data_IF_094562504923
#
_entry.id   IF_094562504923
#
_cell.length_a   1.000
_cell.length_b   1.000
_cell.length_c   1.000
_cell.angle_alpha   90.00
_cell.angle_beta   90.00
_cell.angle_gamma   90.00
#
_symmetry.space_group_name_H-M   'P 1'
#
loop_
_entity.id
_entity.type
_entity.pdbx_description
1 polymer ?
#
# COMPACT_ATOMS: atom_id res chain seq x y z
N UNK A 1 20.58 8.79 25.37
CA UNK A 1 20.70 10.26 24.87
C UNK A 1 21.60 10.45 24.05
N UNK A 2 22.79 10.08 24.19
CA UNK A 2 23.55 9.81 23.00
C UNK A 2 23.29 9.66 21.63
N UNK A 3 22.65 8.30 21.61
CA UNK A 3 21.79 7.38 20.72
C UNK A 3 21.02 8.23 19.81
N UNK A 4 20.03 8.95 20.69
CA UNK A 4 18.91 9.76 20.04
C UNK A 4 19.32 11.18 18.94
N UNK A 5 20.66 11.65 19.45
CA UNK A 5 21.42 12.88 18.92
C UNK A 5 21.60 12.08 17.97
N UNK A 6 22.10 10.77 17.35
CA UNK A 6 22.96 10.31 16.33
C UNK A 6 21.95 9.77 15.13
N UNK A 7 20.72 10.19 15.52
CA UNK A 7 19.51 9.77 14.68
C UNK A 7 18.99 10.68 13.63
N UNK A 8 19.38 11.90 14.21
CA UNK A 8 18.28 12.58 13.77
C UNK A 8 19.43 13.43 12.30
N UNK A 9 18.74 13.74 11.06
CA UNK A 9 19.61 14.49 9.92
C UNK A 9 19.80 15.80 10.67
N UNK A 10 19.09 16.15 10.83
CA UNK A 10 19.63 17.86 11.36
C UNK A 10 20.61 17.76 12.45
N UNK A 11 21.30 16.62 12.95
CA UNK A 11 22.06 16.55 14.46
C UNK A 11 23.60 16.53 13.42
N UNK A 12 23.40 15.33 12.23
CA UNK A 12 24.54 15.07 11.75
C UNK A 12 24.78 15.96 10.73
N UNK A 13 24.03 17.10 9.77
CA UNK A 13 24.68 18.41 9.38
C UNK A 13 25.17 19.04 10.46
N UNK A 14 24.67 19.52 11.54
CA UNK A 14 24.84 20.04 12.68
C UNK A 14 25.99 20.28 12.76
N UNK A 15 26.65 18.91 13.00
CA UNK A 15 27.81 18.33 13.84
C UNK A 15 29.08 18.41 12.78
N UNK A 16 28.64 18.42 11.43
CA UNK A 16 29.69 18.41 10.80
C UNK A 16 29.87 19.76 10.41
N UNK A 17 29.06 20.84 10.09
CA UNK A 17 29.48 21.94 10.37
C UNK A 17 30.44 22.77 11.48
N UNK A 18 29.62 21.87 12.60
CA UNK A 18 30.45 22.35 14.14
C UNK A 18 31.77 21.60 14.02
N UNK A 19 31.91 20.51 13.73
CA UNK A 19 33.70 19.99 13.63
C UNK A 19 34.43 20.98 12.44
N UNK A 20 33.99 21.24 11.00
CA UNK A 20 34.39 22.57 10.70
C UNK A 20 35.06 23.70 11.28
N UNK A 21 34.10 24.19 12.21
CA UNK A 21 34.54 25.35 12.66
C UNK A 21 35.35 25.15 14.39
N UNK A 22 34.93 23.77 14.71
CA UNK A 22 36.44 23.55 15.33
C UNK A 22 37.56 23.32 15.22
N UNK A 23 37.85 22.51 14.00
CA UNK A 23 38.92 21.94 13.58
C UNK A 23 39.78 24.00 13.10
N UNK A 24 39.01 24.26 12.46
CA UNK A 24 39.35 25.92 12.16
C UNK A 24 39.90 26.32 13.85
N UNK A 25 39.19 26.42 14.76
CA UNK A 25 39.22 27.13 15.94
C UNK A 25 40.72 26.35 16.47
N UNK A 26 41.22 25.29 16.39
CA UNK A 26 42.17 24.62 16.90
C UNK A 26 43.29 24.53 16.29
N UNK A 27 43.49 24.94 15.17
CA UNK A 27 44.46 24.72 14.30
C UNK A 27 45.15 26.37 14.32
N UNK A 28 43.97 27.10 14.53
CA UNK A 28 43.92 28.68 14.75
C UNK A 28 44.40 28.94 16.56
N UNK A 29 44.05 28.52 17.18
CA UNK A 29 44.63 28.69 18.85
C UNK A 29 45.87 27.57 18.48
N UNK A 30 45.97 26.41 18.26
CA UNK A 30 47.57 26.31 17.73
C UNK A 30 48.46 27.03 17.32
N UNK A 31 48.45 27.36 16.35
CA UNK A 31 49.29 28.15 14.97
C UNK A 31 49.69 29.49 16.03
N UNK A 32 48.68 29.99 16.13
CA UNK A 32 49.06 30.98 17.50
C UNK A 32 50.00 30.88 18.42
N UNK A 33 49.70 29.72 19.34
CA UNK A 33 50.29 29.61 20.24
C UNK A 33 51.69 29.12 20.55
N UNK A 34 52.17 28.51 18.89
CA UNK A 34 53.47 28.04 18.37
C UNK A 34 54.07 29.18 17.92
N UNK A 35 53.66 30.29 17.30
CA UNK A 35 53.96 31.81 17.10
C UNK A 35 54.37 32.77 18.13
N UNK A 36 53.54 32.79 19.00
CA UNK A 36 53.65 34.05 20.35
C UNK A 36 54.91 33.81 20.64
N UNK A 37 55.43 32.79 21.17
CA UNK A 37 56.35 32.70 21.89
C UNK A 37 58.11 33.25 21.12
N UNK A 38 57.96 32.24 20.36
CA UNK A 38 58.96 32.89 19.44
C UNK A 38 59.16 34.34 19.65
N UNK A 39 58.22 35.08 19.07
CA UNK A 39 58.35 36.87 18.14
C UNK A 39 58.66 37.44 19.69
N UNK A 40 57.74 37.02 20.78
CA UNK A 40 57.98 37.51 22.21
C UNK A 40 59.59 36.70 22.70
N UNK A 41 60.11 36.01 22.58
CA UNK A 41 61.52 35.79 23.43
C UNK A 41 62.24 36.59 22.24
N UNK A 42 61.92 37.04 21.26
CA UNK A 42 63.44 37.97 20.13
C UNK A 42 62.82 40.08 20.79
N UNK A 43 61.51 39.97 21.28
CA UNK A 43 61.02 40.92 21.61
C UNK A 43 61.62 41.27 23.16
N UNK A 44 62.00 40.27 24.20
CA UNK A 44 62.39 40.28 25.48
C UNK A 44 64.36 40.39 25.41
N UNK A 45 64.65 39.83 24.31
CA UNK A 45 66.16 39.92 23.91
C UNK A 45 66.56 40.89 23.81
N UNK A 46 65.65 42.22 22.87
CA UNK A 46 65.95 43.39 22.38
C UNK A 46 65.22 44.26 23.42
N UNK A 47 64.96 43.96 24.49
CA UNK A 47 64.55 44.90 25.42
C UNK A 47 65.43 44.84 26.97
N UNK A 48 66.26 43.49 26.83
CA UNK A 48 67.39 43.22 27.66
C UNK A 48 68.56 44.16 27.77
N UNK A 49 68.71 43.80 26.03
CA UNK A 49 70.08 44.35 25.62
C UNK A 49 70.00 45.82 25.93
N UNK A 50 68.93 46.75 25.66
CA UNK A 50 68.83 48.28 25.74
C UNK A 50 68.32 48.71 27.38
N UNK A 51 68.09 47.10 28.39
CA UNK A 51 68.09 47.93 29.81
C UNK A 51 70.25 47.52 29.97
N UNK A 52 70.85 46.78 29.67
CA UNK A 52 72.06 47.13 29.54
C UNK A 52 73.15 47.65 29.71
N UNK A 53 72.43 48.98 29.09
CA UNK A 53 73.22 50.53 28.83
C UNK A 53 74.25 50.06 27.67
N UNK A 54 73.97 49.47 26.86
CA UNK A 54 74.58 49.66 25.56
C UNK A 54 73.63 51.04 25.00
N UNK A 55 74.66 51.67 24.47
CA UNK A 55 74.33 52.45 23.64
C UNK A 55 73.70 51.52 22.06
N UNK A 56 72.08 52.15 21.71
CA UNK A 56 71.89 51.59 20.66
C UNK A 56 72.47 52.33 19.33
N UNK A 57 73.14 52.25 18.85
CA UNK A 57 73.38 52.59 17.08
C UNK A 57 72.40 52.70 16.55
N UNK A 58 72.08 54.14 15.79
CA UNK A 58 70.75 54.42 14.29
C UNK A 58 70.31 53.26 13.78
N UNK A 59 70.89 52.03 14.16
CA UNK A 59 70.08 50.97 13.46
C UNK A 59 68.08 50.86 13.84
N UNK A 60 68.65 51.40 15.36
CA UNK A 60 66.86 50.96 15.89
C UNK A 60 65.61 50.96 14.95
N UNK A 61 65.56 51.50 13.69
CA UNK A 61 64.04 51.10 13.02
C UNK A 61 64.38 49.85 11.95
N UNK A 62 65.37 49.54 11.81
CA UNK A 62 65.67 48.48 10.79
C UNK A 62 65.53 47.15 11.92
N UNK A 63 66.30 47.12 13.30
CA UNK A 63 65.47 45.90 13.92
C UNK A 63 63.99 46.09 14.67
N UNK A 64 63.17 46.88 14.72
CA UNK A 64 62.06 47.53 14.77
C UNK A 64 60.89 46.60 13.45
N UNK A 65 61.49 47.06 12.02
CA UNK A 65 61.07 46.70 10.71
C UNK A 65 60.90 45.64 11.11
N UNK A 66 62.60 44.63 11.09
CA UNK A 66 62.46 43.82 11.24
C UNK A 66 61.88 42.52 12.49
N UNK A 67 61.55 43.03 13.23
CA UNK A 67 60.75 42.13 14.12
C UNK A 67 59.36 42.34 14.01
N UNK A 68 58.87 43.52 13.17
CA UNK A 68 57.31 43.21 12.52
C UNK A 68 57.42 42.60 11.66
N UNK A 69 58.22 42.35 10.58
CA UNK A 69 58.31 41.47 9.34
C UNK A 69 58.10 40.15 9.96
N UNK A 70 59.03 39.78 10.94
CA UNK A 70 58.84 38.39 11.15
C UNK A 70 57.56 38.14 12.36
N UNK A 71 56.83 38.65 12.74
CA UNK A 71 55.53 38.81 13.08
C UNK A 71 54.78 38.45 12.35
N UNK A 72 54.27 39.72 11.64
CA UNK A 72 53.06 39.45 10.76
C UNK A 72 53.80 38.16 9.49
N UNK A 73 54.82 37.30 9.30
CA UNK A 73 55.15 36.62 8.75
C UNK A 73 54.28 35.38 9.54
N UNK A 74 54.83 35.04 10.97
CA UNK A 74 54.42 33.79 11.52
C UNK A 74 53.09 33.88 11.66
N UNK A 75 52.31 35.05 11.58
CA UNK A 75 50.86 35.29 11.91
C UNK A 75 50.39 34.87 10.40
N UNK A 76 50.59 35.42 9.18
CA UNK A 76 50.27 34.80 8.01
C UNK A 76 50.52 33.75 7.67
N UNK A 77 51.40 32.74 8.13
CA UNK A 77 51.71 31.57 8.35
C UNK A 77 50.70 30.54 9.06
N UNK A 78 50.72 31.47 10.40
CA UNK A 78 49.31 30.70 11.60
C UNK A 78 48.20 30.77 10.72
N UNK A 79 47.79 32.13 10.38
CA UNK A 79 46.48 31.55 9.48
C UNK A 79 46.57 31.15 8.10
N UNK A 80 47.44 30.85 7.20
CA UNK A 80 47.24 30.24 5.96
C UNK A 80 47.55 28.31 6.92
N UNK A 81 47.64 27.99 7.30
CA UNK A 81 47.65 26.06 7.92
C UNK A 81 46.44 26.63 8.30
N UNK A 82 45.38 27.62 9.38
CA UNK A 82 44.67 27.17 9.39
C UNK A 82 43.33 27.29 8.85
N UNK A 83 43.95 28.22 7.24
CA UNK A 83 42.77 28.58 5.89
C UNK A 83 42.97 26.99 5.54
N UNK A 84 44.00 26.01 5.13
CA UNK A 84 44.50 25.30 4.40
C UNK A 84 43.49 23.88 5.41
N UNK A 85 43.75 23.99 6.92
CA UNK A 85 42.77 23.16 7.38
C UNK A 85 41.62 22.67 7.19
N UNK A 86 41.08 24.06 7.53
CA UNK A 86 39.50 24.51 7.81
C UNK A 86 39.19 23.90 6.35
N UNK A 87 40.06 23.95 4.99
CA UNK A 87 39.21 23.82 3.52
C UNK A 87 39.11 22.69 3.70
N UNK A 88 40.69 21.62 4.05
CA UNK A 88 40.37 20.25 4.08
C UNK A 88 39.38 19.50 4.68
N UNK A 89 38.96 20.31 6.13
CA UNK A 89 37.69 19.47 7.08
C UNK A 89 36.54 20.24 6.17
N UNK A 90 36.23 21.11 5.76
CA UNK A 90 35.22 21.72 4.64
C UNK A 90 35.27 20.69 3.80
N UNK A 91 35.51 20.08 3.34
CA UNK A 91 36.09 19.26 2.00
C UNK A 91 35.09 17.66 2.62
N UNK A 92 36.14 17.27 3.61
CA UNK A 92 35.50 16.24 4.30
C UNK A 92 34.05 16.36 4.33
N UNK A 93 33.79 17.45 5.40
CA UNK A 93 32.20 16.92 5.35
C UNK A 93 31.20 17.51 4.55
N UNK A 94 31.72 18.28 3.41
CA UNK A 94 31.06 18.11 2.49
C UNK A 94 30.67 16.87 1.56
N UNK A 95 31.59 16.48 1.24
CA UNK A 95 31.55 14.87 0.47
C UNK A 95 30.74 13.49 1.44
N UNK A 96 30.61 13.90 3.14
CA UNK A 96 29.46 13.16 4.09
C UNK A 96 28.44 13.44 3.62
N UNK A 97 27.83 14.78 3.53
CA UNK A 97 26.61 14.92 3.23
C UNK A 97 26.09 14.95 1.77
N UNK A 98 27.10 14.75 0.91
CA UNK A 98 26.53 14.77 -0.75
C UNK A 98 26.28 13.13 -0.55
N UNK A 99 27.12 12.24 0.62
CA UNK A 99 26.00 10.92 0.39
C UNK A 99 25.56 10.70 1.21
N UNK A 100 25.28 11.27 2.10
CA UNK A 100 24.29 10.86 3.35
C UNK A 100 23.15 11.96 3.21
N UNK A 101 23.24 12.81 2.21
CA UNK A 101 22.09 13.88 2.52
C UNK A 101 21.33 13.81 0.70
N UNK A 102 22.10 14.14 -0.23
CA UNK A 102 22.31 14.44 -1.56
C UNK A 102 21.99 13.58 -1.94
N UNK A 103 22.79 12.21 -2.33
CA UNK A 103 22.49 11.31 -2.95
C UNK A 103 21.57 10.27 -2.40
N UNK A 104 20.68 10.72 -1.51
CA UNK A 104 19.90 9.04 -1.44
C UNK A 104 18.67 10.56 -2.24
N UNK A 105 18.13 11.66 -1.63
CA UNK A 105 17.27 12.65 -2.42
C UNK A 105 17.27 12.38 -3.47
N UNK A 106 18.69 12.78 -4.31
CA UNK A 106 18.55 12.24 -5.94
C UNK A 106 17.82 11.07 -6.11
N UNK A 107 18.27 10.38 -6.01
CA UNK A 107 17.74 8.67 -5.92
C UNK A 107 16.46 8.64 -6.30
N UNK A 108 15.59 9.33 -4.85
CA UNK A 108 14.33 9.02 -5.07
C UNK A 108 13.74 9.93 -5.82
N UNK A 109 14.28 11.23 -6.32
CA UNK A 109 13.57 12.17 -7.54
C UNK A 109 13.96 11.36 -9.08
N UNK A 110 14.80 10.63 -8.88
CA UNK A 110 15.25 9.68 -10.18
C UNK A 110 13.83 8.96 -10.40
N UNK A 111 13.84 7.87 -9.20
CA UNK A 111 12.80 6.96 -9.02
C UNK A 111 11.14 7.51 -9.17
N UNK A 112 11.01 8.67 -8.63
CA UNK A 112 9.37 9.02 -8.26
C UNK A 112 9.03 9.54 -9.85
N UNK A 113 10.23 9.89 -10.79
CA UNK A 113 10.10 9.76 -12.32
C UNK A 113 9.44 9.07 -12.63
N UNK A 114 10.68 7.84 -12.62
CA UNK A 114 10.34 6.38 -13.37
C UNK A 114 8.75 5.75 -12.78
N UNK A 115 8.55 5.95 -11.68
CA UNK A 115 7.28 5.24 -10.93
C UNK A 115 6.11 6.49 -11.87
N UNK A 116 6.36 7.91 -11.75
CA UNK A 116 5.34 8.47 -13.29
C UNK A 116 5.22 8.00 -14.36
N UNK A 117 6.57 7.19 -14.96
CA UNK A 117 6.11 7.07 -16.56
C UNK A 117 5.68 5.30 -16.35
N UNK A 118 5.43 4.80 -15.06
CA UNK A 118 4.62 3.21 -15.32
C UNK A 118 6.13 2.40 -14.81
N UNK A 119 6.79 2.62 -14.08
CA UNK A 119 8.31 1.95 -13.71
C UNK A 119 7.76 1.41 -11.91
N UNK A 120 7.29 0.74 -11.72
CA UNK A 120 6.86 0.30 -10.39
C UNK A 120 7.92 -0.36 -9.61
N UNK A 121 8.94 -0.95 -10.43
CA UNK A 121 9.42 -2.10 -9.84
C UNK A 121 10.73 -1.60 -8.65
N UNK A 122 11.85 -0.64 -9.27
CA UNK A 122 12.88 -0.55 -8.65
C UNK A 122 12.28 0.45 -7.11
N UNK A 123 13.76 0.15 -6.18
CA UNK A 123 12.98 0.55 -4.65
C UNK A 123 14.55 1.17 -4.41
N UNK A 124 14.42 2.37 -3.55
CA UNK A 124 15.44 2.50 -2.42
C UNK A 124 15.83 1.59 -1.71
N UNK A 125 16.93 0.96 -1.57
CA UNK A 125 17.66 0.37 -0.80
C UNK A 125 18.08 1.05 0.70
N UNK A 126 17.25 0.56 0.90
CA UNK A 126 17.30 0.58 2.72
C UNK A 126 17.94 -0.31 3.51
N UNK A 127 18.93 0.15 3.92
CA UNK A 127 19.88 -0.99 4.86
C UNK A 127 18.82 -1.02 5.59
N UNK A 128 18.39 -1.94 6.30
CA UNK A 128 17.92 -2.41 7.64
C UNK A 128 18.35 -2.62 8.89
N UNK A 129 18.83 -1.47 9.30
CA UNK A 129 19.67 -1.53 10.22
C UNK A 129 18.44 -0.57 11.58
N UNK A 130 17.60 -1.70 12.15
CA UNK A 130 16.86 -0.76 13.14
C UNK A 130 15.16 -0.87 12.63
N UNK A 131 14.07 -0.81 14.37
CA UNK A 131 12.84 -0.40 13.43
C UNK A 131 12.94 1.12 13.00
N UNK A 132 11.88 1.07 12.14
CA UNK A 132 11.13 2.79 12.13
C UNK A 132 11.33 3.84 12.79
N UNK A 133 11.64 3.68 14.10
CA UNK A 133 11.69 4.89 15.13
C UNK A 133 13.09 4.94 15.26
N UNK A 134 14.01 3.62 14.94
CA UNK A 134 15.45 3.92 15.06
C UNK A 134 16.53 4.35 13.74
N UNK A 135 15.76 4.68 12.53
CA UNK A 135 16.26 5.26 11.46
C UNK A 135 16.11 6.76 11.56
N UNK A 136 17.36 7.49 10.72
CA UNK A 136 16.74 8.60 10.60
C UNK A 136 15.60 9.60 9.45
N UNK A 137 15.36 10.66 9.66
CA UNK A 137 14.54 11.34 9.01
C UNK A 137 15.08 11.12 7.03
N UNK A 138 15.74 10.83 6.63
CA UNK A 138 15.57 9.91 5.11
C UNK A 138 15.94 8.75 4.95
N UNK A 139 15.45 7.98 5.81
CA UNK A 139 15.36 6.35 6.14
C UNK A 139 13.71 6.15 6.36
N UNK A 140 13.20 6.87 7.49
CA UNK A 140 11.74 6.72 7.16
C UNK A 140 11.04 7.69 5.91
N UNK A 141 11.69 8.19 5.58
CA UNK A 141 11.26 8.81 3.93
C UNK A 141 11.41 7.89 2.95
N UNK A 142 12.67 7.08 3.08
CA UNK A 142 12.41 6.06 2.30
C UNK A 142 11.93 4.75 2.00
N UNK A 143 11.23 4.46 2.97
CA UNK A 143 10.66 3.53 3.46
C UNK A 143 9.38 3.70 3.01
N UNK A 144 8.83 5.24 3.33
CA UNK A 144 7.16 5.30 3.42
C UNK A 144 7.01 5.60 1.22
N UNK A 145 8.40 5.88 0.67
CA UNK A 145 8.71 6.09 -0.67
C UNK A 145 8.40 4.68 -0.75
N UNK A 146 8.90 3.58 -0.32
CA UNK A 146 9.20 2.13 -1.01
C UNK A 146 7.50 1.60 -0.66
N UNK A 147 7.00 1.75 0.41
CA UNK A 147 5.41 1.38 0.53
C UNK A 147 4.56 2.12 -0.07
N UNK A 148 4.93 3.36 -0.75
CA UNK A 148 4.04 3.96 -1.85
C UNK A 148 4.25 3.40 -3.31
N UNK A 149 5.34 2.51 -3.40
CA UNK A 149 5.35 2.52 -4.86
C UNK A 149 5.05 1.31 -5.28
N UNK A 150 4.70 0.36 -3.72
CA UNK A 150 4.54 -0.91 -3.96
C UNK A 150 2.83 -0.88 -3.70
N UNK A 151 2.49 -0.22 -3.31
CA UNK A 151 0.91 0.41 -3.47
C UNK A 151 0.52 0.50 -4.59
N UNK A 152 0.97 1.17 -5.30
CA UNK A 152 0.98 2.19 -6.93
C UNK A 152 0.88 0.90 -7.94
N UNK A 153 2.21 -0.11 -7.53
CA UNK A 153 2.42 -1.11 -8.72
C UNK A 153 1.54 -2.41 -8.06
N UNK A 154 1.04 -2.58 -6.83
CA UNK A 154 0.31 -3.68 -6.86
C UNK A 154 -1.47 -2.93 -7.76
N UNK A 155 -1.44 -1.66 -7.37
CA UNK A 155 -2.90 -1.32 -8.20
C UNK A 155 -3.05 -0.93 -9.31
N UNK A 156 -1.84 -0.30 -9.92
CA UNK A 156 -1.72 -0.81 -11.40
C UNK A 156 -1.81 -2.08 -11.84
N UNK A 157 -1.17 -3.08 -11.64
CA UNK A 157 -0.95 -4.85 -11.37
C UNK A 157 -2.67 -5.14 -11.78
N UNK A 158 -3.63 -5.08 -10.42
CA UNK A 158 -4.72 -5.37 -10.46
C UNK A 158 -5.92 -4.58 -11.39
N UNK A 159 -5.46 -3.31 -12.08
CA UNK A 159 -5.93 -2.59 -12.92
C UNK A 159 -5.53 -3.21 -14.39
N UNK A 160 -4.85 -3.48 -14.93
CA UNK A 160 -4.58 -4.12 -15.77
C UNK A 160 -4.96 -5.57 -15.82
N UNK A 161 -4.76 -6.18 -14.88
CA UNK A 161 -5.14 -7.59 -14.92
C UNK A 161 -6.80 -7.41 -14.86
N UNK A 162 -7.63 -6.56 -14.00
CA UNK A 162 -9.14 -6.28 -14.08
C UNK A 162 -9.55 -5.81 -15.95
N UNK A 163 -9.02 -5.18 -16.63
CA UNK A 163 -9.21 -4.99 -18.05
C UNK A 163 -8.66 -5.99 -19.01
N UNK A 164 -7.91 -6.80 -17.99
CA UNK A 164 -7.67 -8.11 -18.86
C UNK A 164 -9.11 -9.28 -19.20
N UNK A 165 -9.14 -9.29 -17.64
CA UNK A 165 -10.24 -9.91 -17.64
C UNK A 165 -11.71 -9.85 -17.78
N UNK A 166 -11.90 -8.99 -17.99
CA UNK A 166 -12.97 -8.01 -18.43
C UNK A 166 -13.39 -8.32 -19.87
N UNK A 167 -12.09 -7.87 -20.94
CA UNK A 167 -12.09 -7.66 -22.03
C UNK A 167 -11.99 -9.53 -22.28
N UNK A 168 -11.90 -10.95 -22.13
CA UNK A 168 -12.15 -11.90 -22.20
C UNK A 168 -13.47 -12.27 -21.42
N UNK A 169 -13.81 -11.85 -20.44
CA UNK A 169 -15.80 -12.24 -19.98
C UNK A 169 -16.56 -11.62 -21.34
N UNK A 170 -16.37 -10.74 -21.73
CA UNK A 170 -17.35 -9.87 -22.42
C UNK A 170 -16.85 -10.41 -23.95
N UNK A 171 -15.76 -10.66 -24.43
CA UNK A 171 -15.52 -11.64 -25.75
C UNK A 171 -16.18 -12.76 -26.28
N UNK A 172 -16.34 -13.52 -24.86
CA UNK A 172 -17.33 -14.85 -24.94
C UNK A 172 -18.53 -14.80 -25.33
N UNK A 173 -19.47 -14.34 -24.72
CA UNK A 173 -20.61 -14.00 -25.16
C UNK A 173 -21.09 -13.05 -26.55
N UNK A 174 -20.25 -12.32 -26.77
CA UNK A 174 -20.42 -11.54 -28.22
C UNK A 174 -19.81 -12.36 -29.07
N UNK A 175 -19.07 -12.93 -29.09
CA UNK A 175 -18.78 -14.09 -30.16
C UNK A 175 -20.11 -15.56 -30.57
N UNK A 176 -20.42 -15.89 -29.24
CA UNK A 176 -21.40 -16.52 -29.12
C UNK A 176 -22.88 -15.81 -29.97
N UNK A 177 -23.16 -14.70 -29.46
CA UNK A 177 -24.24 -14.11 -30.18
C UNK A 177 -23.56 -13.52 -31.59
N UNK A 178 -22.57 -13.52 -32.25
CA UNK A 178 -22.40 -13.01 -33.50
C UNK A 178 -22.94 -14.62 -34.17
N UNK A 179 -22.08 -15.68 -33.93
CA UNK A 179 -22.19 -16.98 -34.19
C UNK A 179 -23.50 -17.64 -34.52
N UNK A 180 -24.26 -17.35 -33.82
CA UNK A 180 -25.85 -17.44 -33.83
C UNK A 180 -26.11 -16.86 -34.90
N UNK A 181 -26.05 -15.26 -34.82
CA UNK A 181 -26.34 -14.39 -35.86
C UNK A 181 -25.94 -14.82 -37.59
N UNK A 182 -24.90 -14.76 -37.34
CA UNK A 182 -24.07 -15.75 -38.84
C UNK A 182 -24.60 -16.70 -39.02
N UNK A 183 -24.80 -17.54 -38.16
CA UNK A 183 -25.61 -19.57 -38.29
C UNK A 183 -26.74 -18.75 -38.72
N UNK A 184 -27.61 -17.73 -38.22
CA UNK A 184 -28.92 -17.48 -39.00
C UNK A 184 -28.80 -16.89 -40.55
N UNK A 185 -28.45 -15.97 -40.89
CA UNK A 185 -28.32 -15.34 -41.71
C UNK A 185 -27.62 -16.03 -42.83
N UNK A 186 -26.81 -16.81 -42.58
CA UNK A 186 -26.36 -18.15 -43.61
C UNK A 186 -27.09 -19.51 -43.99
N UNK A 187 -28.15 -18.90 -42.94
CA UNK A 187 -29.70 -20.67 -42.94
C UNK A 187 -28.92 -21.57 -42.32
N UNK A 188 -28.14 -21.82 -42.11
CA UNK A 188 -27.21 -22.96 -40.98
C UNK A 188 -28.06 -23.25 -40.04
N UNK A 189 -28.46 -22.42 -39.23
CA UNK A 189 -29.17 -22.45 -38.03
C UNK A 189 -30.67 -21.76 -37.87
N UNK A 190 -31.53 -22.69 -37.82
CA UNK A 190 -33.19 -22.56 -38.22
C UNK A 190 -33.71 -21.23 -36.84
N UNK A 191 -34.62 -20.36 -38.00
CA UNK A 191 -34.56 -19.46 -37.02
C UNK A 191 -36.25 -20.48 -36.09
N UNK A 192 -35.62 -20.31 -34.67
CA UNK A 192 -36.67 -20.95 -33.88
C UNK A 192 -36.96 -20.62 -32.56
N UNK A 193 -37.89 -20.62 -31.69
CA UNK A 193 -37.70 -20.04 -30.30
C UNK A 193 -36.24 -20.39 -29.34
N UNK A 194 -36.04 -21.48 -29.48
CA UNK A 194 -34.59 -22.02 -29.01
C UNK A 194 -33.65 -21.30 -29.14
N UNK A 195 -33.54 -20.93 -30.49
CA UNK A 195 -32.21 -20.28 -30.89
C UNK A 195 -32.44 -18.77 -30.49
N UNK A 196 -33.78 -18.31 -30.09
CA UNK A 196 -33.86 -16.69 -29.59
C UNK A 196 -33.79 -16.83 -28.21
N UNK A 197 -34.10 -17.72 -26.99
CA UNK A 197 -33.68 -17.59 -26.46
C UNK A 197 -32.11 -17.95 -25.80
N UNK A 198 -31.51 -18.54 -26.27
CA UNK A 198 -30.19 -18.41 -26.65
C UNK A 198 -29.68 -17.52 -26.68
N UNK A 199 -30.06 -16.58 -27.44
CA UNK A 199 -28.87 -15.33 -28.10
C UNK A 199 -29.67 -14.33 -26.83
N UNK A 200 -31.11 -14.53 -25.90
CA UNK A 200 -31.72 -13.49 -25.02
C UNK A 200 -30.33 -13.89 -24.15
N UNK A 201 -30.42 -15.30 -23.46
CA UNK A 201 -29.44 -15.38 -22.21
C UNK A 201 -28.71 -15.05 -22.35
N UNK A 202 -27.47 -14.94 -23.70
CA UNK A 202 -26.32 -14.46 -23.36
C UNK A 202 -26.52 -12.80 -23.52
N UNK A 203 -27.43 -11.73 -24.31
CA UNK A 203 -27.84 -10.46 -23.92
C UNK A 203 -28.35 -10.34 -22.45
N UNK A 204 -28.56 -10.92 -21.49
CA UNK A 204 -28.63 -11.15 -20.31
C UNK A 204 -27.79 -11.34 -19.05
N UNK A 205 -26.86 -12.19 -20.08
CA UNK A 205 -25.45 -12.10 -19.25
C UNK A 205 -25.21 -11.41 -19.40
N UNK A 206 -24.49 -10.17 -20.50
CA UNK A 206 -23.89 -9.06 -20.78
C UNK A 206 -24.36 -8.28 -19.90
N UNK A 207 -25.26 -8.01 -19.48
CA UNK A 207 -25.83 -7.12 -19.01
C UNK A 207 -25.76 -7.13 -17.36
N UNK A 208 -26.01 -8.31 -17.18
CA UNK A 208 -25.42 -8.67 -15.60
C UNK A 208 -23.47 -8.07 -15.02
N UNK A 209 -23.01 -9.50 -16.10
CA UNK A 209 -21.53 -8.80 -16.08
C UNK A 209 -21.34 -6.62 -16.44
N UNK A 210 -21.96 -6.27 -16.50
CA UNK A 210 -21.55 -4.60 -17.20
C UNK A 210 -22.16 -4.49 -15.76
N UNK A 211 -23.27 -4.51 -15.32
CA UNK A 211 -24.45 -4.25 -13.70
C UNK A 211 -22.78 -4.23 -12.85
N UNK A 212 -22.55 -5.52 -12.61
CA UNK A 212 -21.48 -6.02 -11.67
C UNK A 212 -20.19 -5.28 -11.86
N UNK A 213 -20.15 -5.03 -12.97
CA UNK A 213 -18.35 -4.38 -13.23
C UNK A 213 -18.75 -2.61 -12.67
N UNK A 214 -19.84 -1.88 -13.12
CA UNK A 214 -20.30 -0.79 -12.62
C UNK A 214 -20.03 -0.54 -10.99
N UNK A 215 -20.43 -1.62 -9.96
CA UNK A 215 -20.96 -1.98 -8.99
C UNK A 215 -19.72 -2.01 -8.07
N UNK A 216 -18.55 -2.66 -8.58
CA UNK A 216 -17.46 -3.68 -8.55
C UNK A 216 -16.49 -2.16 -8.58
N UNK A 217 -16.82 -1.29 -9.64
CA UNK A 217 -15.84 -0.02 -9.62
C UNK A 217 -16.25 1.26 -8.79
N UNK A 218 -17.32 1.26 -8.17
CA UNK A 218 -18.12 2.27 -7.09
C UNK A 218 -17.53 1.56 -6.17
N UNK A 219 -17.36 0.33 -5.69
CA UNK A 219 -16.67 -0.26 -3.97
C UNK A 219 -15.51 0.15 -4.38
N UNK A 220 -14.80 -0.52 -5.14
CA UNK A 220 -13.45 -0.09 -4.90
C UNK A 220 -13.05 1.31 -4.79
N UNK A 221 -14.00 2.25 -6.26
CA UNK A 221 -13.05 3.81 -5.55
C UNK A 221 -13.66 4.37 -4.67
N UNK A 222 -14.22 3.70 -3.30
CA UNK A 222 -14.66 4.46 -1.92
C UNK A 222 -15.95 5.44 -2.25
N UNK A 223 -16.62 5.51 -3.36
CA UNK A 223 -17.58 5.93 -3.53
C UNK A 223 -19.31 5.78 -3.69
N UNK A 224 -18.96 4.33 -2.58
CA UNK A 224 -20.18 3.71 -1.79
C UNK A 224 -20.56 4.26 -0.73
N UNK A 225 -21.38 5.31 -0.94
CA UNK A 225 -22.81 5.98 -0.07
C UNK A 225 -23.47 4.87 0.91
N UNK A 226 -22.95 4.17 2.12
CA UNK A 226 -24.05 4.00 2.45
C UNK A 226 -25.33 4.75 3.81
N UNK A 227 -26.08 3.88 3.02
CA UNK A 227 -27.17 4.41 4.18
C UNK A 227 -27.61 3.42 5.43
N UNK A 228 -26.60 3.39 6.10
CA UNK A 228 -27.02 2.22 7.36
C UNK A 228 -28.83 3.09 7.69
N UNK A 229 -29.55 1.73 8.42
CA UNK A 229 -30.05 1.66 8.89
C UNK A 229 -30.30 0.40 10.37
N UNK A 230 -31.17 0.24 11.01
CA UNK A 230 -31.53 -0.78 12.23
C UNK A 230 -32.09 -1.83 11.47
N UNK A 231 -31.81 -3.00 11.42
CA UNK A 231 -32.59 -3.52 10.84
C UNK A 231 -32.22 -5.29 11.25
N UNK A 232 -33.73 -5.93 11.49
CA UNK A 232 -33.25 -7.34 12.25
C UNK A 232 -32.56 -8.30 11.21
N UNK A 233 -31.41 -9.16 11.36
CA UNK A 233 -31.31 -10.26 10.43
C UNK A 233 -31.96 -11.15 9.99
N UNK A 234 -33.22 -11.33 10.81
CA UNK A 234 -34.60 -12.22 10.42
C UNK A 234 -35.07 -11.30 9.57
N UNK A 235 -35.54 -10.04 9.28
CA UNK A 235 -36.39 -9.40 8.10
C UNK A 235 -35.34 -9.80 7.06
N UNK A 236 -33.98 -9.49 7.22
CA UNK A 236 -33.34 -9.67 5.67
C UNK A 236 -33.65 -11.05 5.18
N UNK A 237 -33.15 -12.00 6.03
CA UNK A 237 -33.39 -13.46 5.46
C UNK A 237 -34.72 -13.81 5.45
N UNK A 238 -35.90 -13.34 5.63
CA UNK A 238 -37.22 -13.43 5.20
C UNK A 238 -37.36 -12.69 3.47
N UNK A 239 -37.11 -11.47 3.80
CA UNK A 239 -36.76 -10.67 2.59
C UNK A 239 -36.32 -11.65 1.31
N UNK A 240 -35.16 -12.24 1.36
CA UNK A 240 -34.31 -13.16 0.82
C UNK A 240 -34.88 -14.19 0.31
N UNK A 241 -35.49 -14.86 1.27
CA UNK A 241 -36.55 -16.03 0.97
C UNK A 241 -37.62 -15.54 -0.35
N UNK A 242 -38.31 -14.51 0.39
CA UNK A 242 -39.55 -14.36 -0.91
C UNK A 242 -38.91 -13.95 -2.28
N UNK A 243 -37.60 -13.49 -1.87
CA UNK A 243 -37.65 -13.52 -3.95
C UNK A 243 -36.60 -14.58 -4.09
N UNK A 244 -35.87 -15.80 -3.39
CA UNK A 244 -35.88 -16.56 -4.12
C UNK A 244 -36.26 -17.90 -3.86
N UNK A 245 -37.36 -18.13 -3.13
CA UNK A 245 -38.34 -19.36 -2.88
C UNK A 245 -38.22 -20.58 -4.38
N UNK A 246 -39.24 -19.29 -4.95
CA UNK A 246 -39.59 -19.50 -6.62
C UNK A 246 -38.76 -20.57 -7.31
N UNK A 247 -37.39 -20.13 -7.40
CA UNK A 247 -36.31 -20.28 -8.17
C UNK A 247 -35.69 -21.43 -7.34
N UNK A 248 -35.46 -22.05 -6.24
CA UNK A 248 -35.25 -23.22 -5.61
C UNK A 248 -36.21 -24.00 -5.86
N UNK A 249 -37.63 -23.89 -5.71
CA UNK A 249 -38.69 -24.97 -5.62
C UNK A 249 -38.75 -25.57 -7.58
N UNK A 250 -38.55 -23.96 -8.76
CA UNK A 250 -38.24 -24.56 -9.69
C UNK A 250 -37.39 -25.66 -9.58
N UNK A 251 -35.88 -25.50 -9.25
CA UNK A 251 -35.39 -26.62 -9.19
C UNK A 251 -35.13 -27.82 -8.65
N UNK A 252 -35.78 -28.10 -7.55
CA UNK A 252 -35.99 -28.85 -6.79
C UNK A 252 -35.01 -28.92 -5.27
N UNK A 253 -34.69 -27.58 -5.02
CA UNK A 253 -33.78 -27.34 -3.98
C UNK A 253 -34.34 -27.35 -2.59
N UNK A 254 -33.93 -28.20 -1.63
CA UNK A 254 -34.69 -27.68 -0.42
C UNK A 254 -33.92 -26.70 0.36
N UNK A 255 -35.07 -25.56 0.35
CA UNK A 255 -34.33 -24.07 1.22
C UNK A 255 -34.83 -24.12 2.78
N UNK A 256 -34.13 -24.37 3.97
CA UNK A 256 -34.10 -23.90 5.38
C UNK A 256 -33.56 -23.04 5.79
N UNK A 257 -34.37 -22.45 6.51
CA UNK A 257 -34.10 -21.47 7.27
C UNK A 257 -33.51 -21.59 8.89
N UNK A 258 -32.80 -21.26 9.74
CA UNK A 258 -32.82 -21.61 10.98
C UNK A 258 -31.93 -20.20 11.73
N UNK A 259 -32.95 -19.11 11.87
CA UNK A 259 -32.41 -17.91 12.53
C UNK A 259 -32.66 -18.45 13.85
N UNK A 260 -31.87 -18.10 14.83
CA UNK A 260 -31.69 -17.75 16.21
C UNK A 260 -32.48 -16.57 16.95
N UNK A 261 -33.45 -17.56 18.01
CA UNK A 261 -33.64 -16.11 18.74
C UNK A 261 -33.79 -15.10 19.36
N UNK A 262 -34.16 -13.74 19.35
CA UNK A 262 -33.70 -12.73 20.17
C UNK A 262 -32.55 -12.50 19.35
N UNK A 263 -32.44 -12.46 18.26
CA UNK A 263 -30.86 -11.10 17.86
C UNK A 263 -31.31 -10.09 18.12
N UNK A 264 -30.20 -9.70 18.10
CA UNK A 264 -30.11 -7.76 18.18
C UNK A 264 -30.23 -7.38 16.76
N UNK A 265 -30.73 -6.27 16.47
CA UNK A 265 -30.52 -5.35 15.30
C UNK A 265 -29.29 -5.17 15.11
N UNK A 266 -28.80 -5.11 13.44
CA UNK A 266 -27.28 -4.66 13.15
C UNK A 266 -27.56 -3.19 12.60
N UNK A 267 -26.76 -2.00 11.97
CA UNK A 267 -26.92 -1.02 11.86
C UNK A 267 -26.16 -1.22 10.67
N UNK A 268 -26.73 -1.53 9.20
CA UNK A 268 -26.19 -1.76 8.23
C UNK A 268 -27.42 -0.51 6.76
N UNK A 269 -26.65 -0.73 5.89
CA UNK A 269 -27.28 -0.74 4.43
C UNK A 269 -27.83 -1.89 4.24
N UNK A 270 -29.53 -1.78 4.06
CA UNK A 270 -29.98 -3.01 4.09
C UNK A 270 -29.90 -3.47 2.69
N UNK A 271 -30.41 -2.88 1.55
CA UNK A 271 -30.10 -2.85 0.20
C UNK A 271 -29.03 -3.81 -0.11
N UNK A 272 -27.71 -3.20 0.40
CA UNK A 272 -26.40 -3.61 0.47
C UNK A 272 -26.00 -4.97 0.91
N UNK A 273 -26.82 -5.47 2.00
CA UNK A 273 -26.56 -6.45 2.61
C UNK A 273 -27.59 -7.38 2.07
N UNK A 274 -28.75 -7.00 1.66
CA UNK A 274 -29.50 -7.84 0.78
C UNK A 274 -29.02 -8.55 -0.71
N UNK A 275 -28.36 -7.38 -1.11
CA UNK A 275 -27.37 -8.06 -2.37
C UNK A 275 -26.03 -8.86 -1.94
N UNK A 276 -25.43 -9.04 -0.79
CA UNK A 276 -24.78 -9.88 -0.37
C UNK A 276 -25.26 -11.19 -0.21
N UNK A 277 -26.07 -11.05 0.24
CA UNK A 277 -27.46 -12.35 1.27
C UNK A 277 -27.60 -12.84 -0.60
N UNK A 278 -28.08 -12.38 -1.62
CA UNK A 278 -28.79 -12.68 -3.17
C UNK A 278 -27.34 -13.73 -3.64
N UNK A 279 -26.11 -12.69 -3.47
CA UNK A 279 -24.74 -13.37 -4.13
C UNK A 279 -24.59 -14.97 -3.48
N UNK A 280 -24.71 -15.08 -2.38
CA UNK A 280 -24.32 -15.84 -1.45
C UNK A 280 -25.42 -17.16 -1.90
N UNK A 281 -26.69 -17.01 -2.00
CA UNK A 281 -27.47 -17.73 -1.95
C UNK A 281 -27.98 -18.12 -3.34
N UNK A 282 -27.29 -17.12 -4.52
CA UNK A 282 -27.88 -17.65 -5.64
C UNK A 282 -26.62 -18.18 -6.54
N UNK A 283 -25.17 -17.99 -5.44
CA UNK A 283 -24.40 -19.44 -5.42
C UNK A 283 -24.13 -20.67 -5.09
N UNK A 284 -24.99 -20.84 -3.70
CA UNK A 284 -25.58 -21.83 -3.27
C UNK A 284 -26.80 -22.74 -4.34
N UNK A 285 -27.57 -21.81 -4.95
CA UNK A 285 -28.45 -21.98 -5.80
C UNK A 285 -28.02 -22.91 -6.89
N UNK A 286 -26.82 -21.99 -7.78
CA UNK A 286 -26.62 -22.67 -8.95
C UNK A 286 -25.59 -23.84 -8.91
N UNK A 287 -24.86 -23.74 -8.06
CA UNK A 287 -23.95 -25.42 -7.26
C UNK A 287 -24.83 -26.45 -7.01
N UNK A 288 -25.54 -26.33 -6.11
CA UNK A 288 -26.56 -27.34 -5.86
C UNK A 288 -27.45 -28.27 -6.35
N UNK A 289 -26.82 -29.28 -6.59
CA UNK A 289 -28.45 -29.93 -7.80
C UNK A 289 -29.25 -30.60 -7.32
N UNK A 290 -29.90 -30.43 -8.20
CA UNK A 290 -31.68 -31.04 -7.98
C UNK A 290 -31.32 -32.16 -6.94
N UNK A 291 -32.59 -31.98 -5.89
CA UNK A 291 -32.65 -32.63 -4.73
C UNK A 291 -31.84 -32.68 -3.59
N UNK A 292 -30.76 -31.29 -3.91
CA UNK A 292 -30.30 -31.27 -2.44
C UNK A 292 -30.30 -30.09 -1.70
N UNK A 293 -29.84 -29.58 -0.73
CA UNK A 293 -30.57 -28.81 0.24
C UNK A 293 -29.59 -27.14 0.87
N UNK A 294 -29.67 -26.16 0.67
CA UNK A 294 -29.40 -24.99 1.16
C UNK A 294 -29.71 -24.55 1.95
N UNK A 295 -29.13 -24.40 3.21
CA UNK A 295 -29.76 -24.23 4.86
C UNK A 295 -28.91 -22.27 4.86
N UNK A 296 -29.71 -21.91 5.57
CA UNK A 296 -29.13 -20.12 5.91
C UNK A 296 -29.72 -19.92 7.18
N UNK A 297 -28.23 -19.75 8.46
CA UNK A 297 -28.64 -19.78 9.08
C UNK A 297 -27.88 -17.96 9.70
N UNK A 298 -29.11 -17.61 11.01
CA UNK A 298 -28.38 -16.46 11.62
C UNK A 298 -28.17 -16.50 13.43
N UNK A 299 -27.33 -16.12 13.63
CA UNK A 299 -27.04 -16.55 14.87
C UNK A 299 -26.15 -15.15 15.32
N UNK A 300 -25.95 -15.29 17.01
CA UNK A 300 -24.92 -14.25 17.15
C UNK A 300 -23.51 -14.87 17.53
N UNK A 301 -22.41 -14.23 17.50
CA UNK A 301 -20.90 -14.99 18.09
C UNK A 301 -20.76 -13.65 19.24
N UNK A 302 -20.15 -13.37 19.81
CA UNK A 302 -19.47 -12.70 20.90
C UNK A 302 -20.44 -10.94 20.13
N UNK A 303 -19.48 -10.10 20.06
CA UNK A 303 -20.44 -8.97 18.79
C UNK A 303 -20.76 -8.85 18.27
N UNK A 304 -20.78 -9.96 17.11
CA UNK A 304 -21.37 -9.97 15.86
C UNK A 304 -22.22 -10.66 15.46
N UNK A 305 -23.11 -10.19 14.62
CA UNK A 305 -24.16 -11.05 13.95
C UNK A 305 -23.49 -12.42 12.90
N UNK A 306 -23.58 -13.62 12.75
CA UNK A 306 -23.00 -14.47 11.37
C UNK A 306 -24.12 -14.86 11.50
N UNK A 307 -24.13 -14.20 9.85
CA UNK A 307 -24.74 -15.25 8.84
C UNK A 307 -24.32 -16.05 7.91
N UNK A 308 -24.86 -17.41 7.67
CA UNK A 308 -24.10 -18.53 6.89
C UNK A 308 -24.98 -18.77 5.49
N UNK A 309 -24.76 -19.19 4.78
CA UNK A 309 -25.24 -19.95 3.81
C UNK A 309 -24.40 -21.14 3.37
N UNK A 310 -25.38 -22.59 3.40
CA UNK A 310 -24.89 -23.88 3.68
C UNK A 310 -25.56 -24.45 2.67
N UNK A 311 -24.84 -25.00 1.45
CA UNK A 311 -25.45 -25.72 0.28
C UNK A 311 -24.56 -27.42 0.58
N UNK A 312 -25.14 -27.95 0.05
CA UNK A 312 -24.94 -29.96 -0.28
C UNK A 312 -24.64 -29.87 -1.72
N UNK A 313 -24.09 -28.97 -2.56
CA UNK A 313 -23.89 -28.73 -3.85
C UNK A 313 -22.05 -29.70 -4.00
N UNK A 314 -21.63 -29.09 -5.01
CA UNK A 314 -20.14 -30.10 -5.41
C UNK A 314 -18.82 -29.73 -4.56
N UNK A 315 -19.15 -28.75 -3.67
CA UNK A 315 -17.53 -28.58 -3.01
C UNK A 315 -16.86 -27.75 -3.47
N UNK A 316 -15.90 -27.14 -2.59
CA UNK A 316 -14.24 -26.45 -2.78
C UNK A 316 -13.31 -26.95 -2.27
N UNK A 317 -12.49 -27.24 -3.23
CA UNK A 317 -10.77 -28.36 -3.12
C UNK A 317 -10.83 -26.90 -2.24
N UNK A 318 -9.41 -27.44 -1.04
CA UNK A 318 -8.80 -26.41 0.08
C UNK A 318 -8.26 -25.54 -0.80
N UNK A 319 -7.75 -25.96 -1.66
CA UNK A 319 -6.45 -25.05 -2.67
C UNK A 319 -7.25 -23.50 -3.36
N UNK A 320 -8.63 -24.19 -3.32
CA UNK A 320 -9.33 -23.60 -4.10
C UNK A 320 -10.30 -22.21 -3.23
N UNK A 321 -10.25 -22.62 -1.94
CA UNK A 321 -11.14 -21.64 -0.98
C UNK A 321 -10.44 -20.48 -0.98
N UNK A 322 -9.19 -20.04 -0.61
CA UNK A 322 -8.28 -18.21 -0.53
C UNK A 322 -8.93 -17.84 -1.78
N UNK A 323 -9.21 -18.15 -3.26
CA UNK A 323 -9.25 -17.98 -4.43
C UNK A 323 -10.69 -17.48 -4.77
N UNK A 324 -11.75 -18.02 -4.07
CA UNK A 324 -13.09 -18.01 -4.53
C UNK A 324 -13.84 -16.84 -4.34
N UNK A 325 -13.07 -15.73 -4.04
CA UNK A 325 -13.32 -13.83 -3.47
C UNK A 325 -12.55 -13.24 -4.71
N UNK A 326 -11.56 -13.93 -5.18
CA UNK A 326 -10.94 -13.26 -5.92
C UNK A 326 -11.97 -13.07 -7.40
N UNK A 327 -11.90 -11.57 -8.32
CA UNK A 327 -12.56 -11.20 -9.73
C UNK A 327 -12.28 -12.61 -10.37
N UNK A 328 -13.89 -12.78 -10.96
CA UNK A 328 -13.86 -13.66 -12.26
C UNK A 328 -13.52 -15.10 -11.96
N UNK A 329 -12.61 -15.25 -10.59
CA UNK A 329 -12.11 -16.75 -10.56
C UNK A 329 -13.43 -17.70 -10.32
N UNK A 330 -13.38 -18.53 -10.84
CA UNK A 330 -14.61 -19.90 -11.09
C UNK A 330 -13.19 -21.31 -11.25
N UNK A 331 -14.00 -21.78 -10.26
CA UNK A 331 -13.66 -23.66 -9.90
C UNK A 331 -13.95 -24.76 -10.87
N UNK A 332 -14.30 -24.25 -12.13
CA UNK A 332 -14.59 -24.93 -13.04
C UNK A 332 -15.00 -24.30 -14.91
N UNK A 333 -13.71 -23.98 -15.47
CA UNK A 333 -14.22 -23.52 -16.66
C UNK A 333 -14.94 -23.65 -18.01
N UNK A 334 -14.76 -25.13 -17.76
CA UNK A 334 -15.44 -26.02 -18.58
C UNK A 334 -16.81 -26.30 -18.55
N UNK A 335 -17.45 -26.75 -16.92
CA UNK A 335 -18.83 -26.79 -16.81
C UNK A 335 -19.58 -25.36 -17.02
N UNK A 336 -19.29 -24.21 -16.27
CA UNK A 336 -19.26 -23.25 -15.99
C UNK A 336 -19.95 -22.12 -17.23
N UNK A 337 -19.78 -22.67 -18.69
CA UNK A 337 -20.77 -21.95 -19.48
C UNK A 337 -21.88 -21.86 -19.54
N UNK A 338 -22.61 -22.74 -19.09
CA UNK A 338 -23.96 -22.99 -19.09
C UNK A 338 -24.33 -22.30 -18.00
N UNK A 339 -23.92 -22.06 -16.55
CA UNK A 339 -24.45 -21.66 -15.11
C UNK A 339 -24.50 -20.21 -15.07
N UNK A 340 -23.88 -19.27 -16.26
CA UNK A 340 -24.29 -18.01 -16.25
C UNK A 340 -23.76 -17.18 -15.36
N UNK A 341 -23.09 -17.12 -14.28
CA UNK A 341 -22.11 -16.57 -13.27
C UNK A 341 -21.23 -15.53 -13.69
N UNK A 342 -21.07 -14.07 -13.37
CA UNK A 342 -19.68 -13.36 -13.69
C UNK A 342 -18.59 -13.76 -13.27
N UNK A 343 -18.81 -14.71 -11.97
CA UNK A 343 -17.65 -14.74 -10.86
C UNK A 343 -17.15 -13.10 -10.14
N UNK A 344 -18.30 -12.11 -10.89
CA UNK A 344 -17.67 -11.07 -9.43
C UNK A 344 -18.60 -10.75 -8.44
N UNK A 345 -20.11 -11.64 -7.86
CA UNK A 345 -20.70 -11.56 -7.26
C UNK A 345 -20.05 -11.67 -5.71
N UNK A 346 -19.35 -13.27 -5.58
CA UNK A 346 -17.96 -13.05 -4.07
C UNK A 346 -17.29 -12.16 -4.24
N UNK A 347 -16.77 -11.37 -5.09
CA UNK A 347 -15.92 -10.19 -4.46
C UNK A 347 -16.62 -9.15 -4.26
N UNK A 348 -17.81 -8.77 -4.94
CA UNK A 348 -18.63 -7.81 -4.34
C UNK A 348 -19.29 -8.05 -3.02
N UNK A 349 -19.74 -8.80 -2.60
CA UNK A 349 -20.43 -9.47 -1.34
C UNK A 349 -18.84 -9.30 -0.72
N UNK A 350 -17.78 -9.74 -0.55
CA UNK A 350 -16.52 -9.08 -0.02
C UNK A 350 -16.34 -7.82 0.51
N UNK A 351 -16.20 -6.81 -0.60
CA UNK A 351 -16.33 -5.56 -0.43
C UNK A 351 -17.29 -4.64 0.49
N UNK A 352 -18.49 -5.37 0.19
CA UNK A 352 -19.87 -4.84 0.66
C UNK A 352 -19.83 -5.32 2.26
N UNK A 353 -19.30 -6.19 2.70
CA UNK A 353 -19.35 -6.90 3.95
C UNK A 353 -17.93 -5.84 4.90
N UNK A 354 -17.19 -5.75 4.07
CA UNK A 354 -15.64 -4.55 4.34
C UNK A 354 -16.24 -3.27 4.70
N UNK A 355 -17.00 -3.06 3.52
CA UNK A 355 -17.42 -1.87 4.13
C UNK A 355 -18.08 -1.71 5.24
N UNK A 356 -18.94 -2.65 5.47
CA UNK A 356 -19.76 -2.58 6.58
C UNK A 356 -19.42 -3.11 8.14
N UNK A 357 -17.62 -2.93 7.64
CA UNK A 357 -16.82 -3.32 8.95
C UNK A 357 -16.96 -4.72 9.59
N UNK A 358 -17.31 -5.67 8.70
CA UNK A 358 -17.77 -7.27 8.76
C UNK A 358 -16.51 -7.56 7.99
N UNK A 359 -16.82 -9.22 7.84
CA UNK A 359 -15.68 -10.23 7.87
C UNK A 359 -16.56 -10.84 6.69
N UNK A 360 -15.84 -11.77 5.99
CA UNK A 360 -16.60 -12.65 5.38
C UNK A 360 -15.72 -13.96 5.17
N UNK A 361 -15.80 -14.97 4.94
CA UNK A 361 -15.23 -16.06 4.74
C UNK A 361 -16.15 -17.29 4.16
N UNK A 362 -15.10 -18.49 3.61
CA UNK A 362 -15.93 -20.03 2.72
C UNK A 362 -15.15 -21.05 3.70
N UNK A 363 -16.12 -22.00 3.89
CA UNK A 363 -15.71 -23.52 4.02
C UNK A 363 -16.32 -24.02 3.51
N UNK A 364 -15.13 -25.37 3.06
CA UNK A 364 -15.63 -26.78 2.64
C UNK A 364 -14.98 -27.83 3.06
N UNK A 365 -16.01 -28.89 3.24
CA UNK A 365 -15.09 -30.21 3.52
C UNK A 365 -14.67 -30.82 2.73
N UNK A 366 -14.30 -30.10 1.08
CA UNK A 366 -13.71 -30.94 0.02
C UNK A 366 -14.84 -30.84 -1.50
N UNK A 367 -14.47 -31.63 -2.41
CA UNK A 367 -15.42 -32.03 -3.83
C UNK A 367 -16.54 -32.69 -2.93
N UNK A 368 -17.85 -32.56 -3.89
CA UNK A 368 -18.85 -33.47 -2.91
C UNK A 368 -19.58 -33.08 -1.46
N UNK A 369 -18.50 -32.54 -0.76
CA UNK A 369 -19.03 -31.98 0.53
C UNK A 369 -19.88 -30.83 0.31
N UNK A 370 -20.48 -30.15 -0.36
CA UNK A 370 -20.92 -28.81 -0.27
C UNK A 370 -19.74 -27.87 0.14
N UNK A 371 -20.77 -26.50 0.59
CA UNK A 371 -19.66 -25.82 0.82
C UNK A 371 -20.64 -24.69 1.94
N UNK A 372 -20.14 -23.72 2.62
CA UNK A 372 -20.27 -22.34 3.88
C UNK A 372 -19.82 -21.73 3.34
N UNK A 373 -20.74 -20.21 2.99
CA UNK A 373 -20.66 -19.11 2.99
C UNK A 373 -20.73 -18.42 4.15
N UNK A 374 -19.95 -17.71 4.55
CA UNK A 374 -20.44 -16.76 5.89
C UNK A 374 -20.15 -15.64 5.92
N UNK A 375 -20.73 -14.80 6.58
CA UNK A 375 -20.39 -13.39 7.29
C UNK A 375 -20.75 -12.91 8.23
N UNK A 376 -20.09 -12.00 9.28
CA UNK A 376 -20.33 -11.29 9.93
C UNK A 376 -20.44 -9.84 10.38
N UNK A 377 -21.17 -9.36 10.85
CA UNK A 377 -21.69 -7.99 11.20
C UNK A 377 -21.55 -7.55 12.42
N UNK A 378 -20.60 -6.60 12.94
CA UNK A 378 -20.67 -6.47 14.38
C UNK A 378 -22.01 -6.04 14.54
N UNK A 379 -22.11 -6.08 16.01
CA UNK A 379 -23.67 -5.45 17.07
C UNK A 379 -22.96 -4.22 17.21
N UNK A 380 -23.84 -3.15 17.43
CA UNK A 380 -23.84 -1.82 17.63
C UNK A 380 -23.37 -1.27 19.09
N UNK A 381 -22.74 -1.07 19.32
CA UNK A 381 -22.47 -0.99 20.73
C UNK A 381 -23.47 0.58 21.40
N UNK A 382 -24.51 -0.39 22.19
CA UNK A 382 -25.65 0.60 22.61
C UNK A 382 -24.82 1.69 23.85
#
# INVERSE_FOLDING_TARGET
MLEFLHSRLVWKVFLSYALVLLVGLVVLATATSLSFPAAFDHHLAGMSAMMAGQTVPEGDKAMEQELYQSYIASVSEALSFAAIAALIAAMVASFFISRQVVNPVQRMMILSHRIAEGEFQDRLDISPKGSFDQMDELGQLALSFNQMAERLEKTETMRRQLIGDVSHELRTPLTAIKGYMEGLIDGVLPANPDLYQKVNSEIERLQRLVNDLQELSRVEGGELELRPVFVSAASLIETLRGNLERQFEEKGILLELKIAQNLPDIFVDTDRILQVLTNLAGNALQYTPQGGKVTIRAFREKSEIVISVSDTGIGISPEQIPLVFDRFYRTDKSRARSSGGSGIGLTIAQALVKAHHGRIWAESGGEGKGSTFSFALPIPIA
#
